data_IF_650264952305
#
_entry.id   IF_650264952305
#
_cell.length_a   1.000
_cell.length_b   1.000
_cell.length_c   1.000
_cell.angle_alpha   90.00
_cell.angle_beta   90.00
_cell.angle_gamma   90.00
#
_symmetry.space_group_name_H-M   'P 1'
#
loop_
_entity.id
_entity.type
_entity.pdbx_description
1 polymer ?
#
# COMPACT_ATOMS: atom_id res chain seq x y z
N UNK A 1 2.46 -11.49 -23.03
CA UNK A 1 3.51 -10.57 -23.12
C UNK A 1 3.69 -9.80 -24.76
N UNK A 2 3.21 -8.69 -24.48
CA UNK A 2 3.35 -7.75 -26.06
C UNK A 2 4.79 -7.02 -26.14
N UNK A 3 5.54 -7.24 -27.17
CA UNK A 3 6.65 -6.40 -27.40
C UNK A 3 6.27 -5.06 -27.49
N UNK A 4 6.65 -3.78 -26.53
CA UNK A 4 5.84 -2.50 -26.52
C UNK A 4 6.36 -1.79 -27.77
N UNK A 5 5.72 -1.13 -28.64
CA UNK A 5 5.77 -0.45 -29.50
C UNK A 5 6.79 0.99 -29.44
N UNK A 6 7.64 1.13 -30.10
CA UNK A 6 8.56 2.22 -30.04
C UNK A 6 7.89 3.68 -30.03
N UNK A 7 6.41 3.40 -30.46
CA UNK A 7 5.55 4.70 -30.76
C UNK A 7 4.49 5.17 -29.52
N UNK A 8 4.87 3.79 -28.29
CA UNK A 8 3.51 3.89 -27.41
C UNK A 8 4.94 4.48 -26.36
N UNK A 9 5.80 3.82 -25.98
CA UNK A 9 7.09 4.68 -25.76
C UNK A 9 7.46 6.43 -25.54
N UNK A 10 7.34 6.18 -26.71
CA UNK A 10 7.04 8.40 -26.99
C UNK A 10 5.52 8.79 -26.28
N UNK A 11 4.44 8.60 -26.70
CA UNK A 11 3.81 8.90 -25.95
C UNK A 11 3.32 8.89 -24.53
N UNK A 12 4.41 8.05 -24.00
CA UNK A 12 4.50 7.88 -22.63
C UNK A 12 5.52 9.04 -21.59
N UNK A 13 6.48 9.23 -22.84
CA UNK A 13 7.77 10.20 -22.37
C UNK A 13 6.86 11.75 -22.48
N UNK A 14 6.24 11.70 -23.67
CA UNK A 14 5.71 12.69 -23.25
C UNK A 14 4.36 13.26 -22.24
N UNK A 15 3.97 12.29 -22.39
CA UNK A 15 2.72 12.23 -21.55
C UNK A 15 3.52 12.99 -19.27
N UNK A 16 4.86 11.85 -19.31
CA UNK A 16 5.32 12.05 -18.13
C UNK A 16 6.20 13.53 -18.22
N UNK A 17 6.61 13.88 -19.16
CA UNK A 17 7.44 15.15 -19.51
C UNK A 17 6.15 16.49 -18.95
N UNK A 18 4.98 15.88 -19.75
CA UNK A 18 4.05 17.05 -19.74
C UNK A 18 3.28 16.93 -18.39
N UNK A 19 2.95 16.16 -17.48
CA UNK A 19 2.28 15.91 -16.39
C UNK A 19 2.79 15.51 -15.11
N UNK A 20 3.72 14.79 -15.39
CA UNK A 20 5.16 14.20 -14.00
C UNK A 20 4.39 13.02 -14.30
N UNK A 21 3.36 12.58 -14.64
CA UNK A 21 3.35 11.17 -14.63
C UNK A 21 3.01 10.28 -15.76
N UNK A 22 2.90 8.99 -16.65
CA UNK A 22 2.74 8.56 -16.97
C UNK A 22 2.12 7.30 -16.70
N UNK A 23 0.79 6.71 -17.22
CA UNK A 23 -0.12 5.90 -17.29
C UNK A 23 -0.29 4.49 -18.40
N UNK A 24 0.73 3.34 -17.44
CA UNK A 24 1.28 2.49 -18.31
C UNK A 24 0.07 1.30 -18.23
N UNK A 25 -0.91 1.12 -19.11
CA UNK A 25 -2.07 0.07 -19.44
C UNK A 25 -1.44 -1.32 -19.05
N UNK A 26 -1.98 -2.40 -18.48
CA UNK A 26 -1.35 -3.44 -18.70
C UNK A 26 -0.23 -3.56 -18.73
N UNK A 27 0.02 -2.62 -17.65
CA UNK A 27 2.12 -2.97 -17.55
C UNK A 27 2.25 -4.69 -16.58
N UNK A 28 1.29 -4.93 -15.30
CA UNK A 28 1.08 -6.22 -14.94
C UNK A 28 0.09 -6.85 -15.54
N UNK A 29 0.66 -8.18 -15.43
CA UNK A 29 -0.79 -9.43 -15.96
C UNK A 29 -1.37 -9.44 -14.44
N UNK A 30 -2.72 -10.15 -14.75
CA UNK A 30 -3.27 -10.09 -13.72
C UNK A 30 -3.36 -11.24 -12.67
N UNK A 31 -1.95 -12.25 -13.32
CA UNK A 31 -1.58 -13.47 -12.03
C UNK A 31 -0.73 -12.35 -11.17
N UNK A 32 0.39 -11.91 -12.27
CA UNK A 32 1.01 -10.75 -11.58
C UNK A 32 0.76 -10.28 -10.55
N UNK A 33 -0.37 -9.27 -10.66
CA UNK A 33 -1.30 -8.66 -9.73
C UNK A 33 -2.06 -9.86 -8.55
N UNK A 34 -2.73 -11.16 -8.64
CA UNK A 34 -2.86 -11.86 -7.46
C UNK A 34 -1.71 -12.42 -6.55
N UNK A 35 -0.38 -12.60 -7.59
CA UNK A 35 0.36 -12.94 -6.61
C UNK A 35 1.23 -11.72 -5.87
N UNK A 36 0.61 -10.55 -6.08
CA UNK A 36 1.20 -9.58 -5.51
C UNK A 36 -0.13 -9.78 -4.16
N UNK A 37 -1.24 -9.29 -4.32
CA UNK A 37 -1.91 -9.51 -3.33
C UNK A 37 -2.17 -10.09 -2.61
N UNK A 38 -1.92 -11.79 -2.76
CA UNK A 38 -1.33 -13.00 -2.10
C UNK A 38 -0.31 -12.16 -0.94
N UNK A 39 0.68 -12.23 -1.29
CA UNK A 39 1.70 -11.68 -0.86
C UNK A 39 1.68 -10.66 0.74
N UNK A 40 0.83 -9.43 -0.07
CA UNK A 40 0.25 -8.65 1.29
C UNK A 40 -0.60 -8.86 2.10
N UNK A 41 -1.37 -9.92 1.74
CA UNK A 41 -1.80 -10.91 2.78
C UNK A 41 -1.54 -11.44 3.41
N UNK A 42 -0.33 -12.06 3.51
CA UNK A 42 0.35 -13.05 4.21
C UNK A 42 1.24 -12.01 5.02
N UNK A 43 1.96 -10.68 4.56
CA UNK A 43 2.45 -9.59 5.51
C UNK A 43 1.47 -9.20 6.52
N UNK A 44 0.72 -8.62 6.44
CA UNK A 44 -0.90 -8.48 7.09
C UNK A 44 -1.00 -9.13 8.45
N UNK A 45 -0.85 -10.42 7.69
CA UNK A 45 -1.52 -11.83 8.80
C UNK A 45 -0.13 -11.96 9.91
N UNK A 46 0.90 -12.00 9.28
CA UNK A 46 1.88 -12.02 10.31
C UNK A 46 2.24 -11.12 11.33
N UNK A 47 1.67 -9.36 10.96
CA UNK A 47 1.77 -8.39 11.76
C UNK A 47 0.31 -8.18 12.26
N UNK A 48 -0.24 -8.92 12.48
CA UNK A 48 -1.55 -8.69 13.26
C UNK A 48 -0.95 -9.04 15.31
N UNK A 49 -0.09 -9.79 14.80
CA UNK A 49 0.04 -10.29 16.21
C UNK A 49 1.39 -8.58 16.69
N UNK A 50 1.45 -8.13 16.23
CA UNK A 50 2.34 -6.77 16.56
C UNK A 50 1.88 -5.77 16.45
N UNK A 51 0.10 -5.83 16.39
CA UNK A 51 -0.21 -4.38 15.55
C UNK A 51 -0.16 -3.40 16.94
N UNK A 52 -0.40 -3.73 18.11
CA UNK A 52 0.21 -2.79 19.18
C UNK A 52 1.69 -1.62 18.94
N UNK A 53 1.83 -2.25 18.46
CA UNK A 53 3.78 -1.57 18.45
C UNK A 53 4.06 -0.79 16.54
N UNK A 54 2.74 -1.25 16.13
CA UNK A 54 2.44 -0.68 14.55
C UNK A 54 1.77 0.44 14.82
N UNK A 55 1.26 1.01 16.11
CA UNK A 55 0.27 2.63 16.40
C UNK A 55 1.00 3.62 16.12
N UNK A 56 2.15 3.52 15.26
CA UNK A 56 2.55 4.89 15.13
C UNK A 56 1.64 5.53 13.71
N UNK A 57 0.56 6.22 13.96
CA UNK A 57 -0.59 6.74 13.30
C UNK A 57 0.23 7.63 12.72
N UNK A 58 -0.10 7.67 11.28
CA UNK A 58 0.15 8.10 10.07
C UNK A 58 -0.48 9.55 9.87
N UNK A 59 -0.25 10.52 11.18
CA UNK A 59 -1.33 11.84 11.38
C UNK A 59 -0.51 12.97 10.10
N UNK A 60 -1.88 13.34 9.22
CA UNK A 60 -1.44 14.47 7.71
C UNK A 60 -1.53 15.65 9.07
N UNK A 61 -2.36 15.82 9.72
CA UNK A 61 -3.11 17.25 10.77
C UNK A 61 -1.66 17.64 11.46
N UNK A 62 -0.85 16.75 12.57
CA UNK A 62 0.19 16.89 13.10
C UNK A 62 1.65 16.32 12.91
N UNK A 63 2.25 17.57 11.94
CA UNK A 63 3.24 17.21 11.92
C UNK A 63 4.63 17.39 13.28
N UNK A 64 4.18 17.03 14.62
CA UNK A 64 4.91 16.82 15.67
C UNK A 64 5.18 15.57 16.07
N UNK A 65 4.58 14.50 15.22
CA UNK A 65 4.74 12.87 15.47
C UNK A 65 4.99 12.30 14.48
N UNK A 66 5.51 13.01 13.12
CA UNK A 66 6.09 12.36 12.18
C UNK A 66 7.64 11.44 11.96
N UNK A 67 8.01 11.45 13.43
CA UNK A 67 9.33 10.84 13.85
C UNK A 67 9.53 9.93 14.53
N UNK A 68 8.38 9.12 15.30
CA UNK A 68 9.16 7.76 16.22
C UNK A 68 9.99 7.00 15.25
N UNK A 69 10.69 6.27 16.00
CA UNK A 69 11.46 5.34 15.49
C UNK A 69 11.02 3.87 14.65
N UNK A 70 9.66 3.95 14.80
CA UNK A 70 8.73 2.62 13.83
C UNK A 70 8.61 3.18 12.49
N UNK A 71 8.72 4.51 12.13
CA UNK A 71 8.64 5.60 10.85
C UNK A 71 10.13 5.35 10.56
N UNK A 72 10.84 6.21 11.15
CA UNK A 72 12.30 6.10 10.69
C UNK A 72 13.40 4.97 10.34
N UNK A 73 12.78 4.08 10.70
CA UNK A 73 13.59 2.99 10.26
C UNK A 73 12.95 1.50 9.69
N UNK A 74 11.53 2.36 8.71
CA UNK A 74 11.19 1.27 7.93
C UNK A 74 11.48 1.85 6.71
N UNK A 75 12.31 2.60 6.11
CA UNK A 75 13.55 2.57 5.06
C UNK A 75 14.00 1.37 4.77
N UNK A 76 14.47 0.62 5.77
CA UNK A 76 15.12 -0.65 5.47
C UNK A 76 14.87 -2.12 5.95
N UNK A 77 13.12 -1.43 6.43
CA UNK A 77 12.57 -2.90 6.93
C UNK A 77 11.19 -3.07 6.44
N UNK A 78 10.20 -3.90 6.15
CA UNK A 78 9.21 -3.96 5.80
C UNK A 78 8.49 -3.79 6.88
N UNK A 79 7.12 -2.93 6.71
CA UNK A 79 6.08 -2.41 7.94
C UNK A 79 5.01 -2.32 7.40
N UNK A 80 3.77 -2.34 8.60
CA UNK A 80 2.63 -2.25 8.06
C UNK A 80 1.93 -0.72 8.53
N UNK A 81 1.49 -0.37 8.15
CA UNK A 81 1.19 1.52 8.53
C UNK A 81 -0.84 1.25 8.66
N UNK A 82 -1.25 1.77 9.59
CA UNK A 82 -2.88 1.52 9.20
C UNK A 82 -3.18 2.84 9.41
N UNK A 83 -4.57 3.56 8.66
CA UNK A 83 -5.85 4.52 9.02
C UNK A 83 -5.74 4.61 10.08
N UNK A 84 -6.32 5.77 10.96
CA UNK A 84 -6.67 6.37 11.89
C UNK A 84 -7.86 5.35 11.98
N UNK A 85 -9.03 5.30 11.16
CA UNK A 85 -9.99 4.65 11.48
C UNK A 85 -10.09 2.91 11.28
N UNK A 86 -8.45 2.27 10.89
CA UNK A 86 -8.89 1.37 11.11
C UNK A 86 -8.76 0.22 12.05
N UNK A 87 -8.25 1.41 13.11
CA UNK A 87 -8.14 0.55 14.62
C UNK A 87 -9.65 1.55 14.87
N UNK A 88 -10.22 0.16 16.22
CA UNK A 88 -11.33 0.23 17.13
C UNK A 88 -10.56 1.55 17.95
N UNK A 89 -11.44 2.53 18.46
CA UNK A 89 -10.74 3.43 19.23
C UNK A 89 -11.36 3.27 20.99
N UNK A 90 -11.70 2.52 21.09
CA UNK A 90 -12.15 1.65 22.41
C UNK A 90 -10.88 0.54 23.03
N UNK A 91 -10.58 -0.44 21.81
CA UNK A 91 -9.61 -1.40 21.99
C UNK A 91 -8.26 -1.32 21.04
N UNK A 92 -8.05 -0.29 20.13
CA UNK A 92 -6.73 -0.12 19.86
C UNK A 92 -6.11 -1.30 19.16
N UNK A 93 -7.26 -1.87 18.88
CA UNK A 93 -7.12 -3.31 17.71
C UNK A 93 -7.83 -2.90 16.28
N UNK A 94 -7.24 -3.74 15.25
CA UNK A 94 -7.68 -3.93 14.11
C UNK A 94 -9.01 -4.06 14.01
N UNK A 95 -10.23 -3.71 13.13
CA UNK A 95 -11.62 -3.72 12.94
C UNK A 95 -11.83 -4.84 12.43
N UNK A 96 -12.05 -5.74 12.65
CA UNK A 96 -12.83 -6.88 12.13
C UNK A 96 -13.08 -7.08 10.78
N UNK A 97 -14.09 -5.88 10.25
CA UNK A 97 -15.26 -5.50 9.42
C UNK A 97 -13.52 -5.66 8.16
N UNK A 98 -12.50 -4.78 8.50
CA UNK A 98 -11.09 -4.75 7.52
C UNK A 98 -10.37 -6.11 7.46
N UNK A 99 -10.92 -7.06 8.07
CA UNK A 99 -9.55 -8.27 8.42
C UNK A 99 -11.08 -8.90 7.29
N UNK A 100 -12.06 -9.04 7.10
CA UNK A 100 -12.94 -9.94 6.40
C UNK A 100 -13.28 -9.84 5.15
N UNK A 101 -13.20 -8.26 4.60
CA UNK A 101 -13.80 -8.53 3.25
C UNK A 101 -12.77 -7.44 2.08
N UNK A 102 -11.83 -8.00 2.20
CA UNK A 102 -11.03 -7.75 0.72
C UNK A 102 -11.20 -8.74 -0.42
N UNK A 103 -12.27 -9.40 -0.42
CA UNK A 103 -12.93 -10.29 -1.44
C UNK A 103 -13.84 -9.27 -2.23
N UNK A 104 -14.64 -8.48 -1.40
CA UNK A 104 -16.01 -8.33 -2.14
C UNK A 104 -15.43 -6.57 -2.66
N UNK A 105 -14.28 -6.17 -2.66
CA UNK A 105 -13.71 -4.86 -3.39
C UNK A 105 -12.94 -5.06 -4.94
N UNK A 106 -12.77 -6.31 -5.08
CA UNK A 106 -12.01 -6.54 -6.21
C UNK A 106 -12.54 -7.98 -7.27
N UNK A 107 -13.76 -7.81 -7.39
CA UNK A 107 -14.73 -9.03 -7.91
C UNK A 107 -15.53 -8.32 -8.51
#
# INVERSE_FOLDING_TARGET
GGGMGLQQRAEWLQQYERDGFAVLRGFATEECCADLIHAAREIVAREQENIRQCVGAFQTADRSKSRDEYFMSSSFATRVFFEETALDSASGALRADLVGDVDAQFA
#
